data_IF_148091020076
#
_entry.id   IF_148091020076
#
_cell.length_a   1.000
_cell.length_b   1.000
_cell.length_c   1.000
_cell.angle_alpha   90.00
_cell.angle_beta   90.00
_cell.angle_gamma   90.00
#
_symmetry.space_group_name_H-M   'P 1'
#
loop_
_entity.id
_entity.type
_entity.pdbx_description
1 polymer ?
#
# COMPACT_ATOMS: atom_id res chain seq x y z
N UNK A 1 9.48 -3.57 -7.56
CA UNK A 1 9.73 -3.50 -8.94
C UNK A 1 9.67 -1.24 -8.68
N UNK A 2 10.36 -0.98 -8.37
CA UNK A 2 10.72 0.52 -8.97
C UNK A 2 10.85 1.14 -6.82
N UNK A 3 10.56 2.45 -7.17
CA UNK A 3 10.47 3.25 -5.54
C UNK A 3 9.04 3.80 -4.99
N UNK A 4 8.28 3.57 -6.03
CA UNK A 4 6.71 4.07 -6.03
C UNK A 4 5.97 3.54 -4.49
N UNK A 5 5.45 4.56 -3.67
CA UNK A 5 4.55 4.21 -2.73
C UNK A 5 3.24 4.64 -3.03
N UNK A 6 2.57 4.34 -2.11
CA UNK A 6 0.95 4.75 -2.28
C UNK A 6 0.18 4.54 -4.23
N UNK A 7 1.02 3.89 -5.12
CA UNK A 7 0.80 3.70 -6.31
C UNK A 7 -0.26 2.85 -6.62
N UNK A 8 -1.20 2.63 -7.83
CA UNK A 8 -1.37 3.82 -8.45
C UNK A 8 -2.67 4.74 -7.34
N UNK A 9 -1.79 6.16 -7.82
CA UNK A 9 -2.62 7.03 -7.07
C UNK A 9 -4.24 7.14 -6.99
N UNK A 10 -5.40 8.03 -6.46
CA UNK A 10 -6.29 8.16 -7.10
C UNK A 10 -6.53 9.49 -7.91
N UNK A 11 -7.39 8.59 -8.66
CA UNK A 11 -8.25 9.20 -9.77
C UNK A 11 -9.63 9.51 -9.91
N UNK A 12 -10.55 9.88 -10.25
CA UNK A 12 -11.79 9.61 -10.73
C UNK A 12 -11.65 8.09 -11.77
N UNK A 13 -11.78 7.01 -10.60
CA UNK A 13 -12.15 5.61 -11.21
C UNK A 13 -12.90 5.66 -12.47
N UNK A 14 -13.92 5.79 -12.48
CA UNK A 14 -15.06 5.83 -13.33
C UNK A 14 -14.02 5.98 -14.98
N UNK A 15 -13.58 7.18 -14.92
CA UNK A 15 -13.00 8.06 -15.81
C UNK A 15 -11.42 7.72 -16.26
N UNK A 16 -10.79 7.03 -15.45
CA UNK A 16 -8.95 7.31 -15.45
C UNK A 16 -8.69 6.68 -14.25
N UNK A 17 -7.81 5.18 -14.84
CA UNK A 17 -6.86 4.46 -13.99
C UNK A 17 -5.38 4.51 -14.62
N UNK A 18 -4.50 5.01 -13.81
CA UNK A 18 -3.44 5.41 -13.75
C UNK A 18 -2.57 3.82 -14.10
N UNK A 19 -2.13 3.73 -15.05
CA UNK A 19 -0.74 2.33 -15.31
C UNK A 19 0.45 2.97 -14.82
N UNK A 20 1.23 2.26 -14.32
CA UNK A 20 2.67 2.45 -14.24
C UNK A 20 3.12 1.54 -15.22
N UNK A 21 4.55 2.24 -15.46
CA UNK A 21 5.97 1.35 -16.08
C UNK A 21 7.10 1.46 -15.74
N UNK A 22 7.73 0.68 -15.75
CA UNK A 22 8.98 -0.13 -15.07
C UNK A 22 9.65 -0.27 -15.69
N UNK A 23 11.04 -0.13 -16.07
CA UNK A 23 11.92 -0.72 -16.84
C UNK A 23 12.70 -2.07 -15.90
N UNK A 24 12.60 -3.55 -16.45
CA UNK A 24 12.77 -4.22 -15.52
C UNK A 24 14.33 -5.20 -16.07
N UNK A 25 14.17 -4.75 -17.06
CA UNK A 25 15.78 -5.48 -18.27
C UNK A 25 17.13 -5.76 -17.19
N UNK A 26 17.49 -4.74 -16.14
CA UNK A 26 18.73 -5.30 -15.21
C UNK A 26 17.86 -6.73 -14.14
N UNK A 27 16.62 -6.67 -14.25
CA UNK A 27 15.54 -8.09 -13.16
C UNK A 27 16.29 -9.39 -13.76
N UNK A 28 15.38 -9.00 -15.22
CA UNK A 28 15.65 -10.66 -15.92
C UNK A 28 16.73 -11.10 -15.64
N UNK A 29 16.38 -12.75 -15.11
CA UNK A 29 16.72 -13.75 -15.54
C UNK A 29 16.60 -15.07 -16.39
N UNK A 30 16.95 -16.11 -16.60
CA UNK A 30 16.63 -17.13 -17.16
C UNK A 30 15.70 -17.74 -16.98
N UNK A 31 15.16 -17.90 -15.65
CA UNK A 31 14.10 -18.05 -14.77
C UNK A 31 13.66 -16.88 -13.99
N UNK A 32 11.98 -16.24 -13.95
CA UNK A 32 11.45 -15.39 -13.47
C UNK A 32 10.27 -15.51 -12.99
N UNK A 33 9.62 -15.03 -11.97
CA UNK A 33 8.05 -14.71 -11.75
C UNK A 33 7.84 -13.88 -11.26
N UNK A 34 6.98 -13.23 -11.36
CA UNK A 34 6.04 -12.00 -11.36
C UNK A 34 4.46 -12.39 -10.19
N UNK A 35 5.31 -11.36 -9.52
CA UNK A 35 4.30 -11.66 -8.24
C UNK A 35 4.31 -10.44 -7.76
N UNK A 36 2.75 -10.14 -7.60
CA UNK A 36 2.31 -8.61 -7.16
C UNK A 36 0.93 -9.23 -5.65
N UNK A 37 0.69 -8.12 -5.39
CA UNK A 37 0.03 -7.89 -4.01
C UNK A 37 -0.84 -6.84 -4.03
N UNK A 38 -2.28 -7.24 -4.39
CA UNK A 38 -3.40 -6.50 -4.59
C UNK A 38 -3.98 -6.53 -3.21
N UNK A 39 -3.93 -5.19 -3.24
CA UNK A 39 -4.97 -4.41 -1.93
C UNK A 39 -6.10 -3.82 -2.22
N UNK A 40 -6.62 -3.22 -1.33
CA UNK A 40 -8.47 -2.15 -1.51
C UNK A 40 -7.92 -0.95 -1.68
N UNK A 41 -6.44 -0.42 -1.24
CA UNK A 41 -6.00 1.14 -1.33
C UNK A 41 -7.27 2.07 -0.98
N UNK A 42 -7.16 3.00 -2.05
CA UNK A 42 -8.10 4.04 -2.19
C UNK A 42 -9.82 3.23 -3.27
N UNK A 43 -9.48 2.29 -4.15
CA UNK A 43 -11.02 1.88 -5.11
C UNK A 43 -11.82 1.23 -3.89
N UNK A 44 -11.65 0.22 -3.24
CA UNK A 44 -12.32 -0.47 -2.43
C UNK A 44 -12.77 -0.30 -1.07
N UNK A 45 -12.47 1.21 -0.61
CA UNK A 45 -12.88 1.73 0.49
C UNK A 45 -14.59 1.60 0.66
N UNK A 46 -15.24 0.81 1.52
CA UNK A 46 -16.70 1.01 2.20
C UNK A 46 -16.49 2.18 2.98
N UNK A 47 -17.45 3.14 2.86
CA UNK A 47 -17.73 4.52 3.85
C UNK A 47 -18.34 3.67 5.29
N UNK A 48 -17.62 3.63 6.03
CA UNK A 48 -18.16 3.26 7.40
C UNK A 48 -19.00 3.86 8.22
N UNK A 49 -19.29 5.47 7.44
CA UNK A 49 -20.04 6.21 8.00
C UNK A 49 -21.68 6.21 7.74
N UNK A 50 -21.87 5.56 6.67
CA UNK A 50 -23.14 6.00 6.12
C UNK A 50 -23.31 4.25 5.41
N UNK A 51 -23.06 3.03 5.55
CA UNK A 51 -22.95 1.94 4.79
C UNK A 51 -22.91 2.04 3.10
N UNK A 52 -22.69 3.33 2.55
CA UNK A 52 -22.38 3.43 1.28
C UNK A 52 -20.82 3.04 0.83
N UNK A 53 -20.85 2.61 -0.14
CA UNK A 53 -19.80 2.17 -1.16
C UNK A 53 -19.28 3.37 -1.72
N UNK A 54 -18.35 4.20 -1.26
CA UNK A 54 -17.90 5.37 -1.87
C UNK A 54 -17.51 5.69 -2.97
N UNK A 55 -17.22 4.38 -3.63
CA UNK A 55 -16.96 4.36 -5.20
C UNK A 55 -17.54 3.16 -5.65
N UNK A 56 -18.31 2.68 -5.07
CA UNK A 56 -18.98 1.55 -5.72
C UNK A 56 -18.44 0.22 -6.24
N UNK A 57 -17.19 -0.02 -5.70
CA UNK A 57 -16.81 -1.11 -6.19
C UNK A 57 -15.53 -1.94 -5.28
N UNK A 58 -16.22 -2.95 -4.87
CA UNK A 58 -15.97 -3.86 -3.76
C UNK A 58 -14.52 -5.16 -4.15
N UNK A 59 -14.46 -5.25 -5.37
CA UNK A 59 -13.49 -5.98 -6.00
C UNK A 59 -12.49 -5.25 -6.60
N UNK A 60 -11.15 -6.39 -6.32
CA UNK A 60 -9.91 -5.74 -6.42
C UNK A 60 -9.17 -6.48 -7.46
N UNK A 61 -8.77 -5.99 -8.94
CA UNK A 61 -8.06 -6.56 -9.83
C UNK A 61 -6.91 -6.39 -10.61
N UNK A 62 -6.58 -7.01 -11.30
CA UNK A 62 -4.56 -6.95 -11.52
C UNK A 62 -4.68 -6.96 -13.31
N UNK A 63 -4.43 -5.59 -13.41
CA UNK A 63 -3.68 -5.59 -15.12
C UNK A 63 -2.39 -5.55 -15.14
N UNK A 64 -1.57 -6.54 -15.72
CA UNK A 64 -0.47 -6.11 -15.91
C UNK A 64 0.52 -7.00 -17.51
N UNK A 65 1.08 -5.93 -18.29
CA UNK A 65 1.86 -6.71 -19.31
C UNK A 65 3.16 -6.44 -18.87
N UNK A 66 4.31 -7.39 -19.61
CA UNK A 66 5.27 -7.27 -19.81
C UNK A 66 5.90 -7.63 -21.33
N UNK A 67 6.36 -6.41 -21.84
CA UNK A 67 6.70 -6.56 -23.02
C UNK A 67 8.33 -6.49 -23.16
N UNK A 68 9.05 -7.54 -23.31
CA UNK A 68 10.47 -8.26 -23.97
C UNK A 68 10.55 -7.92 -25.19
N UNK A 69 11.96 -6.94 -25.75
CA UNK A 69 12.49 -6.81 -26.99
C UNK A 69 13.98 -6.82 -26.95
N UNK A 70 13.93 -8.17 -27.81
CA UNK A 70 15.26 -8.68 -27.76
C UNK A 70 16.17 -7.88 -28.98
N UNK A 71 17.14 -8.26 -28.64
CA UNK A 71 18.41 -7.57 -29.81
C UNK A 71 18.37 -7.78 -31.26
N UNK A 72 17.67 -8.59 -31.55
CA UNK A 72 17.35 -8.86 -33.46
C UNK A 72 15.58 -7.97 -33.55
N UNK A 73 15.44 -7.12 -32.24
CA UNK A 73 14.62 -6.25 -32.84
C UNK A 73 12.74 -7.02 -32.66
N UNK A 74 12.74 -8.30 -32.38
CA UNK A 74 11.54 -9.36 -32.17
C UNK A 74 11.54 -8.51 -31.13
N UNK A 75 9.68 -8.97 -30.39
CA UNK A 75 9.18 -8.55 -29.63
C UNK A 75 8.39 -9.46 -28.87
N UNK A 76 8.30 -9.75 -27.45
CA UNK A 76 7.26 -10.82 -27.16
C UNK A 76 6.69 -10.21 -25.94
N UNK A 77 5.10 -10.08 -25.90
CA UNK A 77 4.38 -9.69 -24.42
C UNK A 77 3.45 -10.77 -23.94
N UNK A 78 3.98 -10.85 -22.36
CA UNK A 78 3.34 -11.75 -21.21
C UNK A 78 2.18 -10.99 -20.68
N UNK A 79 1.06 -11.48 -20.58
CA UNK A 79 -0.34 -10.63 -20.26
C UNK A 79 -0.37 -11.34 -19.04
N UNK A 80 -1.41 -10.85 -18.21
CA UNK A 80 -2.00 -11.48 -17.19
C UNK A 80 -3.07 -11.92 -17.64
N UNK A 81 -3.59 -13.16 -17.52
CA UNK A 81 -4.77 -13.61 -18.27
C UNK A 81 -5.22 -15.42 -17.58
N UNK A 82 -5.71 -15.96 -17.59
CA UNK A 82 -6.42 -17.33 -16.68
C UNK A 82 -5.17 -17.97 -16.23
N UNK A 83 -4.71 -18.26 -17.17
CA UNK A 83 -3.07 -18.88 -16.52
C UNK A 83 -2.77 -18.71 -15.09
N UNK A 84 -2.74 -17.39 -14.70
CA UNK A 84 -2.16 -17.02 -13.50
C UNK A 84 -2.82 -17.41 -12.38
N UNK A 85 -2.22 -17.23 -11.00
CA UNK A 85 -3.05 -17.56 -10.21
C UNK A 85 -3.09 -16.75 -8.90
N UNK A 86 -3.28 -17.13 -7.93
CA UNK A 86 -3.64 -15.95 -6.99
C UNK A 86 -3.86 -16.38 -5.50
N UNK A 87 -3.35 -15.99 -4.30
CA UNK A 87 -3.61 -16.50 -3.19
C UNK A 87 -3.61 -15.26 -2.33
N UNK A 88 -4.10 -15.96 -1.16
CA UNK A 88 -4.65 -15.25 -0.04
C UNK A 88 -2.99 -14.46 0.63
N UNK A 89 -2.22 -13.82 1.34
CA UNK A 89 -1.41 -13.20 2.10
C UNK A 89 -1.33 -13.24 3.14
N UNK A 90 -0.23 -12.73 3.80
CA UNK A 90 0.11 -12.30 4.72
C UNK A 90 -0.76 -11.05 5.24
N UNK A 91 -0.67 -10.17 4.31
CA UNK A 91 -1.59 -9.08 4.55
C UNK A 91 -2.99 -9.60 4.37
N UNK A 92 -3.53 -9.85 5.47
CA UNK A 92 -5.04 -9.50 5.74
C UNK A 92 -6.03 -8.90 5.27
N UNK A 93 -6.22 -7.11 5.85
CA UNK A 93 -6.44 -6.22 5.32
C UNK A 93 -5.56 -5.13 4.77
N UNK A 94 -6.00 -4.30 3.84
CA UNK A 94 -5.06 -2.58 3.59
C UNK A 94 -6.63 -2.35 3.13
N UNK A 95 -5.90 -0.59 3.69
CA UNK A 95 -6.89 0.07 3.42
C UNK A 95 -6.60 1.97 3.59
N UNK A 96 -6.81 2.60 3.06
CA UNK A 96 -5.84 4.19 3.22
C UNK A 96 -6.79 4.59 4.23
N UNK A 97 -7.82 4.51 5.29
CA UNK A 97 -8.26 5.13 6.32
C UNK A 97 -7.82 3.86 7.71
N UNK A 98 -8.12 2.89 6.95
CA UNK A 98 -8.20 1.94 8.41
C UNK A 98 -7.07 0.94 8.67
N UNK A 99 -6.01 1.90 8.16
CA UNK A 99 -4.66 1.06 7.68
C UNK A 99 -4.43 -0.37 7.28
N UNK A 100 -3.22 -1.39 7.74
CA UNK A 100 -3.28 -2.65 7.59
C UNK A 100 -3.64 -3.50 8.62
N UNK A 101 -3.75 -5.18 8.60
CA UNK A 101 -3.77 -6.00 9.37
C UNK A 101 -2.67 -6.84 8.74
N UNK A 102 -1.49 -7.09 9.11
CA UNK A 102 -0.58 -8.10 8.73
C UNK A 102 -0.29 -9.34 10.10
N UNK A 103 -0.28 -10.25 9.48
CA UNK A 103 -0.64 -11.70 10.27
C UNK A 103 0.86 -12.33 9.65
N UNK A 104 1.73 -12.55 10.48
CA UNK A 104 3.21 -12.94 10.46
C UNK A 104 3.21 -14.37 10.03
N UNK A 105 1.81 -15.14 11.01
CA UNK A 105 2.02 -16.36 11.43
C UNK A 105 1.05 -16.98 10.30
N UNK A 106 0.26 -16.01 9.45
CA UNK A 106 -1.19 -16.96 8.63
C UNK A 106 -0.21 -17.49 7.40
N UNK A 107 -0.52 -19.06 7.59
CA UNK A 107 -0.29 -19.50 6.45
C UNK A 107 -0.92 -19.60 4.90
N UNK A 108 -0.47 -19.34 4.34
CA UNK A 108 -1.73 -19.04 2.68
C UNK A 108 -2.04 -20.53 1.93
N UNK A 109 -3.21 -20.67 1.45
CA UNK A 109 -3.76 -21.89 1.20
C UNK A 109 -3.54 -22.12 -0.12
N UNK A 110 -3.76 -23.34 -0.94
CA UNK A 110 -3.51 -23.53 -2.46
C UNK A 110 -3.47 -22.57 -2.93
N UNK A 111 -3.16 -21.93 -4.25
CA UNK A 111 -3.61 -21.41 -5.22
C UNK A 111 -4.86 -21.25 -5.83
N UNK A 112 -5.42 -20.40 -6.92
CA UNK A 112 -6.81 -20.96 -7.60
C UNK A 112 -6.30 -20.28 -8.97
N UNK A 113 -7.00 -20.72 -9.74
CA UNK A 113 -6.22 -19.77 -11.27
C UNK A 113 -7.19 -18.38 -10.94
N UNK A 114 -7.09 -17.47 -11.61
CA UNK A 114 -7.62 -15.99 -11.44
C UNK A 114 -9.03 -16.03 -12.64
N UNK A 115 -10.02 -15.04 -12.54
CA UNK A 115 -10.98 -15.25 -13.57
C UNK A 115 -10.43 -13.98 -14.32
N UNK A 116 -10.61 -14.10 -15.52
CA UNK A 116 -10.57 -12.67 -16.56
C UNK A 116 -11.85 -12.28 -16.26
N UNK A 117 -11.65 -10.59 -15.97
CA UNK A 117 -12.87 -9.79 -16.13
C UNK A 117 -13.01 -8.79 -17.48
N UNK A 118 -14.07 -8.47 -18.33
CA UNK A 118 -13.96 -7.89 -19.19
C UNK A 118 -14.72 -6.22 -18.76
N UNK A 119 -12.93 -5.30 -18.98
CA UNK A 119 -13.74 -4.05 -17.79
C UNK A 119 -13.21 -3.45 -19.18
N UNK A 120 -13.38 -2.54 -19.36
CA UNK A 120 -13.33 -1.28 -20.60
C UNK A 120 -11.90 -0.25 -19.96
N UNK A 121 -10.98 -0.76 -21.26
CA UNK A 121 -9.82 0.16 -20.88
C UNK A 121 -9.48 0.80 -21.31
N UNK A 122 -10.11 2.04 -21.65
CA UNK A 122 -10.13 3.37 -22.59
C UNK A 122 -9.99 4.11 -21.69
N UNK A 123 -9.96 3.83 -20.31
CA UNK A 123 -9.91 4.66 -19.47
C UNK A 123 -8.65 5.06 -18.79
N UNK A 124 -7.44 3.59 -19.07
CA UNK A 124 -6.10 3.82 -18.82
C UNK A 124 -5.29 4.39 -19.39
N UNK A 125 -4.60 5.71 -18.23
CA UNK A 125 -3.61 6.26 -19.00
C UNK A 125 -2.65 6.08 -18.02
N UNK A 126 -1.46 6.14 -18.66
CA UNK A 126 -0.04 6.94 -18.08
C UNK A 126 0.07 7.90 -16.73
N UNK A 127 0.70 6.78 -15.84
CA UNK A 127 0.77 7.70 -14.38
C UNK A 127 1.16 9.41 -14.54
N UNK A 128 -0.04 10.37 -14.34
CA UNK A 128 0.39 11.58 -14.25
C UNK A 128 0.89 12.02 -12.69
N UNK A 129 1.62 12.72 -12.56
CA UNK A 129 1.91 13.27 -11.27
C UNK A 129 3.22 12.48 -10.80
N UNK A 130 3.79 13.50 -9.44
CA UNK A 130 4.99 13.21 -9.09
C UNK A 130 5.07 11.59 -8.61
N UNK A 131 6.08 11.46 -8.51
CA UNK A 131 6.17 9.94 -7.72
C UNK A 131 6.24 10.11 -6.21
N UNK A 132 5.62 8.88 -5.45
CA UNK A 132 5.73 9.38 -4.03
C UNK A 132 7.31 8.41 -3.95
N UNK A 133 7.82 8.97 -2.82
CA UNK A 133 9.09 7.71 -2.78
C UNK A 133 9.66 8.03 -1.26
N UNK A 134 10.53 7.63 -0.69
CA UNK A 134 11.27 7.28 0.22
C UNK A 134 12.47 8.77 -0.08
N UNK A 135 12.30 10.16 0.31
CA UNK A 135 12.96 10.83 0.31
C UNK A 135 14.62 10.96 1.37
N UNK A 136 14.46 10.52 2.71
CA UNK A 136 14.98 10.34 4.09
C UNK A 136 14.67 10.08 5.24
N UNK A 137 15.59 9.02 5.73
CA UNK A 137 14.99 8.46 6.97
C UNK A 137 15.50 9.16 8.25
N UNK A 138 14.88 9.61 8.94
CA UNK A 138 14.70 10.17 10.66
C UNK A 138 14.54 9.69 11.17
N UNK A 139 15.91 9.55 12.52
CA UNK A 139 16.13 8.95 13.63
C UNK A 139 15.12 10.06 14.57
N UNK A 140 14.80 9.54 15.88
CA UNK A 140 14.06 9.94 17.04
C UNK A 140 15.23 11.16 17.46
N UNK A 141 14.49 12.32 17.83
CA UNK A 141 15.08 12.96 18.16
C UNK A 141 15.24 13.31 19.75
N UNK A 142 13.79 12.93 20.47
CA UNK A 142 13.37 12.50 21.83
C UNK A 142 12.72 11.71 21.97
N UNK A 143 12.79 11.23 23.25
CA UNK A 143 11.97 10.12 23.74
C UNK A 143 10.90 11.18 25.41
N UNK A 144 10.18 11.53 24.78
CA UNK A 144 9.23 12.39 26.05
C UNK A 144 8.17 11.72 26.98
N UNK A 145 8.25 11.53 28.09
CA UNK A 145 7.69 11.27 29.24
C UNK A 145 6.25 12.16 29.39
N UNK A 146 4.80 11.91 28.23
CA UNK A 146 4.04 13.41 29.35
C UNK A 146 3.29 12.96 30.84
N UNK A 147 2.99 14.59 31.39
CA UNK A 147 1.92 14.62 32.61
C UNK A 147 1.07 13.21 32.75
N UNK A 148 0.35 12.54 31.77
CA UNK A 148 -0.72 11.36 31.38
C UNK A 148 0.38 10.43 31.45
N UNK A 149 1.53 10.41 31.11
CA UNK A 149 2.24 8.91 31.41
C UNK A 149 2.70 8.26 30.14
N UNK A 150 1.80 8.97 29.23
CA UNK A 150 2.32 8.10 27.71
C UNK A 150 3.60 8.63 27.44
N UNK A 151 4.05 7.60 26.60
CA UNK A 151 5.57 7.37 26.00
C UNK A 151 5.39 8.44 24.36
N UNK A 152 5.97 9.61 24.45
CA UNK A 152 5.95 9.81 22.65
C UNK A 152 7.26 9.89 22.11
N UNK A 153 7.70 9.76 21.45
CA UNK A 153 9.23 10.16 20.50
C UNK A 153 8.56 11.05 19.67
N UNK A 154 9.49 12.14 19.68
CA UNK A 154 9.27 13.17 18.70
C UNK A 154 10.25 13.34 17.63
N UNK A 155 10.01 13.60 16.47
CA UNK A 155 10.68 13.75 15.74
C UNK A 155 11.52 14.94 15.33
N UNK A 156 11.03 15.95 15.52
CA UNK A 156 11.26 17.31 15.79
C UNK A 156 11.07 18.25 14.77
N UNK A 157 9.71 17.92 13.79
CA UNK A 157 9.26 18.41 12.80
C UNK A 157 7.95 17.52 12.23
N UNK A 158 6.96 18.42 12.10
CA UNK A 158 5.55 17.65 11.44
C UNK A 158 5.97 17.34 9.70
N UNK A 159 5.36 16.10 9.27
CA UNK A 159 6.14 15.06 8.06
C UNK A 159 4.72 14.69 7.34
N UNK A 160 5.38 14.23 6.52
CA UNK A 160 4.38 12.65 5.86
C UNK A 160 5.14 11.31 5.71
N UNK A 161 5.14 10.44 6.87
CA UNK A 161 5.77 8.88 6.29
C UNK A 161 5.37 7.93 7.06
N UNK A 162 5.97 7.46 7.43
CA UNK A 162 5.43 6.22 8.04
C UNK A 162 6.69 5.61 8.93
N UNK A 163 6.64 4.81 9.87
CA UNK A 163 7.71 4.95 11.22
C UNK A 163 8.07 3.16 10.61
N UNK A 164 9.63 3.43 11.22
CA UNK A 164 9.92 1.76 11.07
C UNK A 164 10.68 1.94 12.60
N UNK A 165 10.13 0.89 13.42
CA UNK A 165 11.00 0.19 14.64
C UNK A 165 11.64 -1.07 14.83
N UNK A 166 12.41 -1.57 15.65
CA UNK A 166 12.48 -2.80 16.27
C UNK A 166 11.92 -2.65 17.49
N UNK A 167 11.21 -4.06 17.89
CA UNK A 167 10.75 -3.99 19.51
C UNK A 167 11.12 -5.60 19.75
N UNK A 168 11.40 -5.51 20.93
CA UNK A 168 11.67 -6.56 21.82
C UNK A 168 10.97 -6.50 22.96
N UNK A 169 10.06 -7.95 22.72
CA UNK A 169 8.87 -8.38 24.18
C UNK A 169 8.97 -10.05 23.93
N UNK A 170 7.78 -10.37 24.79
CA UNK A 170 7.41 -11.51 25.12
C UNK A 170 6.55 -11.75 23.70
N UNK A 171 6.31 -13.42 23.69
CA UNK A 171 5.19 -14.06 22.86
C UNK A 171 3.94 -13.44 23.68
N UNK A 172 2.77 -12.96 23.23
CA UNK A 172 1.65 -12.20 23.28
C UNK A 172 1.79 -10.93 23.82
N UNK A 173 2.72 -10.30 24.09
CA UNK A 173 2.61 -8.64 23.89
C UNK A 173 2.22 -7.67 23.11
N UNK A 174 1.98 -6.74 23.32
CA UNK A 174 1.23 -5.91 22.46
C UNK A 174 1.57 -4.16 22.62
N UNK A 175 2.43 -4.06 21.24
CA UNK A 175 2.31 -2.41 21.47
C UNK A 175 1.26 -1.94 20.35
N UNK A 176 0.84 -0.34 21.10
CA UNK A 176 0.43 0.41 19.94
C UNK A 176 0.75 1.17 19.28
N UNK A 177 1.18 1.60 18.52
CA UNK A 177 1.62 2.98 17.89
C UNK A 177 0.83 3.94 17.03
N UNK A 178 0.56 5.18 17.55
CA UNK A 178 -0.23 6.12 17.40
C UNK A 178 0.18 7.56 16.89
N UNK A 179 -0.09 8.02 15.59
CA UNK A 179 0.29 9.21 15.27
C UNK A 179 -0.29 10.24 15.82
N UNK A 180 0.59 11.24 15.88
CA UNK A 180 0.41 12.73 16.27
C UNK A 180 1.06 13.69 16.20
N UNK A 181 0.94 14.91 15.34
CA UNK A 181 1.79 16.20 14.32
C UNK A 181 1.80 17.47 16.08
N UNK A 182 1.30 17.14 17.15
CA UNK A 182 1.51 18.07 18.59
C UNK A 182 0.78 17.18 19.22
N UNK A 183 1.55 17.88 20.68
CA UNK A 183 1.04 17.66 22.02
C UNK A 183 -0.20 18.65 22.04
N UNK A 184 -1.19 18.48 23.14
CA UNK A 184 -2.14 19.32 23.90
C UNK A 184 -1.50 20.59 24.35
N UNK A 185 -2.24 21.63 24.82
CA UNK A 185 -2.23 22.61 26.43
C UNK A 185 -1.52 21.67 27.34
N UNK A 186 -1.40 20.99 27.66
CA UNK A 186 -1.08 20.23 28.91
C UNK A 186 0.27 19.44 28.50
N UNK A 187 0.08 19.36 27.29
CA UNK A 187 1.81 18.60 27.45
C UNK A 187 1.73 17.14 27.14
N UNK A 188 0.28 16.82 26.68
CA UNK A 188 -0.13 15.00 26.32
C UNK A 188 0.03 15.10 25.17
N UNK A 189 -0.08 13.69 24.56
CA UNK A 189 -0.43 13.29 23.66
C UNK A 189 -1.48 14.17 22.92
N UNK A 190 -1.96 14.57 21.49
CA UNK A 190 -3.08 14.54 21.24
C UNK A 190 -3.23 13.95 19.66
N UNK A 191 -4.33 13.60 19.32
CA UNK A 191 -4.84 13.18 17.70
C UNK A 191 -5.93 13.42 17.45
N UNK A 192 -6.73 14.12 18.04
CA UNK A 192 -8.37 14.50 18.25
C UNK A 192 -8.86 15.38 16.56
N UNK A 193 -7.49 15.70 15.97
CA UNK A 193 -7.69 16.61 15.01
C UNK A 193 -7.32 15.54 13.58
N UNK A 194 -7.51 13.98 14.07
CA UNK A 194 -7.17 13.42 12.54
C UNK A 194 -8.70 12.42 12.47
N UNK A 195 -9.90 13.27 12.83
CA UNK A 195 -11.18 13.09 12.52
C UNK A 195 -11.64 11.44 12.89
N UNK A 196 -11.88 11.00 12.06
CA UNK A 196 -11.40 8.94 12.11
C UNK A 196 -10.52 8.48 11.68
N UNK A 197 -9.06 9.09 11.40
CA UNK A 197 -8.28 8.23 11.04
C UNK A 197 -7.65 7.65 12.61
N UNK A 198 -6.94 6.04 12.66
CA UNK A 198 -6.63 5.64 14.00
C UNK A 198 -5.16 5.67 13.68
#
# INVERSE_FOLDING_TARGET
VGDFILAPGWTSYLNRLQVQSYDVTNLLKIENSFEVTVGQGWRAIANKRDGSDFLGYRDTALIAELTIVYADGTAESIVTDSSWTARESKLRYTNIYDGDIYDATFKAGSARHCICVDLEKDMLIPQEGEKIVEHERMPALQVIKTPAGETVIDFGQNMTGYVEFKIKGVPGAQATISHGETLDRDGNFYNANYRSAD
#
